data_IF_836996313821
#
_entry.id   IF_836996313821
#
_cell.length_a   1.000
_cell.length_b   1.000
_cell.length_c   1.000
_cell.angle_alpha   90.00
_cell.angle_beta   90.00
_cell.angle_gamma   90.00
#
_symmetry.space_group_name_H-M   'P 1'
#
loop_
_entity.id
_entity.type
_entity.pdbx_description
1 polymer ?
#
# COMPACT_ATOMS: atom_id res chain seq x y z
N UNK A 1 -19.51 -14.64 26.41
CA UNK A 1 -20.01 -14.87 25.25
C UNK A 1 -19.14 -14.41 23.75
N UNK A 2 -18.53 -15.52 23.60
CA UNK A 2 -17.48 -15.12 22.62
C UNK A 2 -18.70 -14.79 21.34
N UNK A 3 -18.16 -13.34 20.36
CA UNK A 3 -19.64 -13.06 18.95
C UNK A 3 -18.80 -14.40 18.28
N UNK A 4 -19.90 -15.24 17.49
CA UNK A 4 -19.62 -15.91 16.46
C UNK A 4 -18.81 -15.36 15.22
N UNK A 5 -18.10 -16.13 15.08
CA UNK A 5 -16.46 -15.70 14.08
C UNK A 5 -17.79 -16.58 12.78
N UNK A 6 -17.75 -15.16 11.97
CA UNK A 6 -18.16 -15.04 10.39
C UNK A 6 -16.97 -15.82 9.95
N UNK A 7 -17.92 -16.42 9.47
CA UNK A 7 -17.04 -17.84 8.41
C UNK A 7 -16.49 -16.87 7.27
N UNK A 8 -14.88 -16.72 7.32
CA UNK A 8 -14.48 -16.36 5.88
C UNK A 8 -14.62 -16.69 4.64
N UNK A 9 -15.35 -15.84 4.12
CA UNK A 9 -15.13 -16.51 2.71
C UNK A 9 -14.34 -16.94 1.44
N UNK A 10 -15.08 -18.60 1.19
CA UNK A 10 -14.11 -19.06 0.05
C UNK A 10 -13.55 -17.86 -1.15
N UNK A 11 -12.46 -18.39 -1.45
CA UNK A 11 -12.10 -17.92 -3.10
C UNK A 11 -13.40 -17.73 -3.75
N UNK A 12 -14.11 -18.74 -4.06
CA UNK A 12 -15.09 -18.96 -4.77
C UNK A 12 -16.14 -17.54 -5.00
N UNK A 13 -16.84 -17.73 -3.07
CA UNK A 13 -17.81 -16.86 -2.76
C UNK A 13 -17.51 -15.31 -2.89
N UNK A 14 -16.29 -14.72 -2.69
CA UNK A 14 -15.80 -13.37 -3.14
C UNK A 14 -15.79 -13.46 -4.55
N UNK A 15 -15.38 -14.51 -5.23
CA UNK A 15 -15.69 -13.80 -7.16
C UNK A 15 -17.60 -13.91 -7.40
N UNK A 16 -18.07 -14.81 -6.93
CA UNK A 16 -19.43 -14.68 -7.26
C UNK A 16 -20.23 -13.23 -6.87
N UNK A 17 -19.27 -12.80 -5.49
CA UNK A 17 -20.03 -11.72 -5.34
C UNK A 17 -19.67 -10.27 -6.02
N UNK A 18 -17.98 -10.53 -6.51
CA UNK A 18 -17.83 -9.80 -7.17
C UNK A 18 -18.22 -9.95 -8.59
N UNK A 19 -18.89 -10.30 -9.20
CA UNK A 19 -19.45 -10.56 -10.18
C UNK A 19 -21.04 -10.01 -10.44
N UNK A 20 -21.59 -10.35 -9.39
CA UNK A 20 -23.12 -9.89 -8.90
C UNK A 20 -23.03 -8.63 -8.82
N UNK A 21 -21.98 -7.92 -7.46
CA UNK A 21 -22.00 -6.78 -7.83
C UNK A 21 -21.97 -5.82 -8.87
N UNK A 22 -20.23 -6.20 -9.55
CA UNK A 22 -20.08 -5.56 -11.06
C UNK A 22 -21.21 -5.55 -11.94
N UNK A 23 -22.17 -6.52 -12.08
CA UNK A 23 -23.18 -7.03 -13.31
C UNK A 23 -24.05 -5.65 -12.67
N UNK A 24 -24.96 -5.13 -11.76
CA UNK A 24 -25.37 -4.13 -11.39
C UNK A 24 -24.85 -3.11 -10.94
N UNK A 25 -23.43 -2.50 -10.64
CA UNK A 25 -22.85 -1.59 -10.39
C UNK A 25 -21.32 -1.54 -11.44
N UNK A 26 -20.85 -1.73 -12.58
CA UNK A 26 -19.99 -1.95 -13.27
C UNK A 26 -18.85 -0.85 -12.92
N UNK A 27 -19.44 0.56 -12.73
CA UNK A 27 -17.76 1.39 -12.47
C UNK A 27 -17.71 1.74 -10.88
N UNK A 28 -18.14 0.68 -9.83
CA UNK A 28 -18.00 0.61 -8.40
C UNK A 28 -16.65 0.33 -8.08
N UNK A 29 -15.46 0.99 -7.94
CA UNK A 29 -14.05 0.63 -7.49
C UNK A 29 -14.03 -0.61 -6.81
N UNK A 30 -12.56 -1.62 -7.15
CA UNK A 30 -12.66 -2.68 -6.39
C UNK A 30 -12.51 -2.83 -4.88
N UNK A 31 -12.20 -1.79 -4.16
CA UNK A 31 -12.59 -1.65 -2.55
C UNK A 31 -13.57 -1.30 -1.93
N UNK A 32 -14.74 -0.58 -2.87
CA UNK A 32 -15.71 -0.49 -2.60
C UNK A 32 -16.47 -1.91 -2.24
N UNK A 33 -16.14 -2.84 -3.56
CA UNK A 33 -16.27 -4.19 -3.77
C UNK A 33 -16.09 -4.63 -2.42
N UNK A 34 -15.04 -4.85 -2.28
CA UNK A 34 -14.31 -6.18 -1.50
C UNK A 34 -14.71 -4.86 0.16
N UNK A 35 -15.14 -4.25 0.51
CA UNK A 35 -15.33 -3.51 1.67
C UNK A 35 -16.99 -4.40 1.86
N UNK A 36 -18.29 -4.01 0.53
CA UNK A 36 -19.35 -4.72 0.23
C UNK A 36 -19.07 -6.02 0.82
N UNK A 37 -18.57 -7.13 0.54
CA UNK A 37 -18.00 -8.40 0.57
C UNK A 37 -17.33 -8.51 1.71
N UNK A 38 -17.33 -7.87 2.61
CA UNK A 38 -16.50 -8.20 4.19
C UNK A 38 -15.00 -8.51 3.50
N UNK A 39 -14.56 -8.23 2.65
CA UNK A 39 -13.05 -8.90 2.33
C UNK A 39 -12.04 -7.83 2.04
N UNK A 40 -10.88 -8.38 2.14
CA UNK A 40 -9.56 -7.38 2.04
C UNK A 40 -9.62 -6.86 0.30
N UNK A 41 -8.91 -5.88 0.12
CA UNK A 41 -8.80 -5.33 -1.50
C UNK A 41 -8.00 -6.47 -2.60
N UNK A 42 -6.90 -6.82 -1.23
CA UNK A 42 -6.03 -7.88 -2.12
C UNK A 42 -6.39 -9.35 -1.89
N UNK A 43 -7.55 -9.83 -1.00
CA UNK A 43 -8.39 -10.97 -1.21
C UNK A 43 -9.27 -11.01 -2.31
N UNK A 44 -10.13 -9.65 -2.62
CA UNK A 44 -11.13 -9.69 -3.70
C UNK A 44 -10.01 -9.71 -5.52
N UNK A 45 -8.72 -9.35 -5.18
CA UNK A 45 -7.74 -9.67 -6.45
C UNK A 45 -7.23 -10.92 -6.48
N UNK A 46 -7.51 -11.55 -5.31
CA UNK A 46 -6.70 -13.15 -5.29
C UNK A 46 -7.96 -14.14 -5.33
N UNK A 47 -8.96 -13.49 -5.56
CA UNK A 47 -10.49 -14.21 -6.09
C UNK A 47 -10.03 -14.44 -7.42
N UNK A 48 -9.58 -13.22 -7.79
CA UNK A 48 -10.07 -13.18 -9.59
C UNK A 48 -8.90 -13.51 -10.00
N UNK A 49 -7.85 -14.18 -9.53
CA UNK A 49 -6.46 -14.73 -10.15
C UNK A 49 -7.08 -15.27 -11.65
N UNK A 50 -5.91 -15.39 -12.79
CA UNK A 50 -6.54 -15.62 -14.34
C UNK A 50 -5.72 -14.75 -14.92
N UNK A 51 -6.56 -14.67 -16.14
CA UNK A 51 -6.08 -14.23 -17.55
C UNK A 51 -6.16 -12.44 -17.05
N UNK A 52 -6.61 -12.04 -16.51
CA UNK A 52 -6.57 -10.21 -16.09
C UNK A 52 -5.77 -10.15 -14.95
N UNK A 53 -5.81 -10.71 -13.86
CA UNK A 53 -4.93 -10.59 -12.58
C UNK A 53 -4.22 -11.93 -12.48
N UNK A 54 -2.53 -11.29 -12.22
CA UNK A 54 -1.46 -12.55 -11.83
C UNK A 54 -0.62 -12.52 -10.50
N UNK A 55 -0.99 -13.32 -10.05
CA UNK A 55 -0.18 -12.86 -8.25
C UNK A 55 1.60 -13.07 -8.82
N UNK A 56 1.98 -12.31 -7.82
CA UNK A 56 3.50 -11.46 -7.82
C UNK A 56 3.95 -12.63 -6.64
N UNK A 57 5.36 -12.69 -6.41
CA UNK A 57 6.20 -13.20 -5.29
C UNK A 57 7.57 -12.64 -5.53
N UNK A 58 8.53 -13.35 -4.62
CA UNK A 58 9.88 -12.35 -4.36
C UNK A 58 10.06 -11.09 -4.24
N UNK A 59 11.24 -10.86 -4.37
CA UNK A 59 12.04 -9.57 -3.52
C UNK A 59 11.43 -8.66 -4.14
N UNK A 60 10.55 -7.99 -3.61
CA UNK A 60 9.98 -6.35 -3.76
C UNK A 60 11.00 -5.46 -4.04
N UNK A 61 12.26 -5.31 -3.27
CA UNK A 61 13.60 -4.77 -3.77
C UNK A 61 13.80 -5.02 -5.25
N UNK A 62 13.91 -6.26 -5.78
CA UNK A 62 14.04 -6.32 -6.97
C UNK A 62 13.44 -5.95 -8.15
N UNK A 63 11.98 -6.16 -7.86
CA UNK A 63 10.92 -5.63 -8.39
C UNK A 63 11.17 -4.13 -9.06
N UNK A 64 11.29 -3.42 -7.36
CA UNK A 64 11.48 -2.26 -7.56
C UNK A 64 12.80 -1.36 -7.97
N UNK A 65 13.66 -2.21 -7.90
CA UNK A 65 14.63 -1.33 -9.00
C UNK A 65 14.75 -1.99 -10.33
N UNK A 66 13.88 -2.98 -11.22
CA UNK A 66 13.23 -3.00 -12.36
C UNK A 66 12.33 -2.08 -12.92
N UNK A 67 11.71 -1.06 -12.39
CA UNK A 67 10.50 -0.03 -12.60
C UNK A 67 11.05 0.45 -13.43
N UNK A 68 12.37 1.34 -13.67
CA UNK A 68 12.89 1.71 -14.27
C UNK A 68 12.78 1.88 -15.97
N UNK A 69 13.19 0.94 -16.10
CA UNK A 69 12.68 -0.06 -17.33
C UNK A 69 11.35 0.05 -18.03
N UNK A 70 10.08 0.52 -17.11
CA UNK A 70 8.71 0.68 -17.17
C UNK A 70 8.87 2.79 -18.00
N UNK A 71 9.76 3.15 -17.83
CA UNK A 71 9.86 4.77 -18.22
C UNK A 71 8.67 5.45 -17.45
N UNK A 72 7.77 6.36 -17.80
CA UNK A 72 7.21 7.43 -17.05
C UNK A 72 5.50 6.38 -16.63
N UNK A 73 5.46 6.09 -15.72
CA UNK A 73 4.20 5.96 -15.19
C UNK A 73 3.68 6.69 -13.64
N UNK A 74 2.38 6.26 -13.54
CA UNK A 74 1.97 7.13 -12.91
C UNK A 74 1.63 6.34 -11.15
N UNK A 75 2.24 6.72 -9.93
CA UNK A 75 2.07 6.11 -9.29
C UNK A 75 1.17 6.58 -7.97
N UNK A 76 0.56 5.77 -7.19
CA UNK A 76 -0.30 5.90 -5.98
C UNK A 76 -0.42 5.55 -4.71
N UNK A 77 -0.47 6.40 -3.65
CA UNK A 77 -0.49 5.47 -2.36
C UNK A 77 -1.47 6.46 -1.86
N UNK A 78 -2.72 5.62 -1.64
CA UNK A 78 -3.45 6.28 -0.34
C UNK A 78 -3.84 5.76 0.86
N UNK A 79 -4.38 6.37 1.66
CA UNK A 79 -5.08 5.32 2.93
C UNK A 79 -6.64 5.77 3.18
N UNK A 80 -7.00 6.16 4.24
CA UNK A 80 -9.26 6.24 4.05
C UNK A 80 -9.05 7.96 3.82
N UNK A 81 -8.40 8.63 4.29
CA UNK A 81 -8.43 10.08 4.19
C UNK A 81 -7.65 10.95 2.59
N UNK A 82 -6.87 10.40 2.36
CA UNK A 82 -6.29 10.84 1.12
C UNK A 82 -5.52 9.90 0.35
N UNK A 83 -5.73 10.12 -1.12
CA UNK A 83 -5.20 9.63 -2.12
C UNK A 83 -4.13 10.76 -3.01
N UNK A 84 -2.93 10.11 -3.16
CA UNK A 84 -1.35 10.80 -4.00
C UNK A 84 -1.16 10.26 -5.12
N UNK A 85 -1.37 10.83 -5.88
CA UNK A 85 -1.33 10.28 -7.49
C UNK A 85 -0.21 11.46 -8.31
N UNK A 86 0.62 10.98 -8.63
CA UNK A 86 1.82 11.55 -9.43
C UNK A 86 2.22 10.53 -10.72
N UNK A 87 2.28 11.60 -11.60
CA UNK A 87 3.09 11.01 -13.12
C UNK A 87 4.75 10.86 -13.16
N UNK A 88 5.62 9.98 -13.21
CA UNK A 88 7.16 10.37 -12.89
C UNK A 88 7.68 9.10 -13.21
N UNK A 89 9.25 8.96 -13.55
CA UNK A 89 10.01 7.90 -13.64
C UNK A 89 10.33 7.07 -12.65
N UNK A 90 10.53 6.27 -11.93
CA UNK A 90 11.33 5.54 -11.00
C UNK A 90 13.06 5.84 -11.67
N UNK A 91 13.71 6.34 -10.67
CA UNK A 91 14.66 6.85 -10.80
C UNK A 91 15.44 7.13 -9.70
N UNK A 92 16.61 7.48 -9.44
CA UNK A 92 17.77 7.63 -8.21
C UNK A 92 16.89 6.61 -7.22
N UNK A 93 16.89 5.30 -7.60
CA UNK A 93 16.23 4.49 -6.80
C UNK A 93 17.36 3.90 -5.26
N UNK A 94 17.18 4.22 -4.21
CA UNK A 94 18.10 3.65 -3.19
C UNK A 94 17.24 2.85 -2.11
N UNK A 95 18.02 1.37 -2.33
CA UNK A 95 17.26 0.72 -0.93
C UNK A 95 18.11 0.23 -0.29
N UNK A 96 18.37 0.81 0.88
CA UNK A 96 18.51 -0.50 2.52
C UNK A 96 18.02 -1.42 3.09
N UNK A 97 18.44 -1.50 4.37
CA UNK A 97 17.94 -2.66 4.90
C UNK A 97 16.15 -2.15 5.62
N UNK A 98 15.80 -1.21 6.23
CA UNK A 98 14.84 -0.55 6.90
C UNK A 98 13.63 -0.11 5.58
N UNK A 99 14.33 0.41 4.34
CA UNK A 99 13.32 1.44 3.40
C UNK A 99 14.07 1.26 2.29
N UNK A 100 13.53 1.94 1.28
CA UNK A 100 14.07 2.15 -0.09
C UNK A 100 13.47 3.99 -0.61
N UNK A 101 14.01 4.48 -0.94
CA UNK A 101 13.89 5.66 -1.29
C UNK A 101 13.76 5.85 -2.92
N UNK A 102 12.90 6.47 -4.02
CA UNK A 102 13.02 7.29 -4.70
C UNK A 102 12.82 8.40 -4.90
N UNK A 103 13.81 9.20 -5.71
CA UNK A 103 14.11 10.54 -5.21
C UNK A 103 14.30 10.99 -6.67
N UNK A 104 13.63 12.01 -6.86
CA UNK A 104 13.38 12.68 -7.82
C UNK A 104 12.51 14.32 -7.82
N UNK A 105 12.54 14.45 -9.20
CA UNK A 105 11.79 15.81 -8.99
C UNK A 105 10.13 15.62 -9.22
N UNK A 106 9.56 14.84 -9.63
CA UNK A 106 8.65 14.21 -10.23
C UNK A 106 7.98 13.44 -8.79
N UNK A 107 9.06 12.10 -8.66
CA UNK A 107 8.45 11.01 -7.74
C UNK A 107 9.90 11.07 -6.69
N UNK A 108 8.93 11.56 -4.97
CA UNK A 108 9.64 11.61 -3.98
C UNK A 108 8.84 10.54 -3.01
N UNK A 109 9.72 9.41 -2.77
CA UNK A 109 8.79 7.89 -2.68
C UNK A 109 9.51 7.18 -1.55
N UNK A 110 8.96 7.14 -0.03
CA UNK A 110 9.57 6.24 0.52
C UNK A 110 9.39 4.83 1.00
N UNK A 111 9.43 4.17 0.51
CA UNK A 111 9.02 2.57 0.67
C UNK A 111 9.61 1.66 1.44
N UNK A 112 8.48 1.33 2.47
CA UNK A 112 8.75 0.58 3.14
C UNK A 112 8.34 -1.12 2.98
N UNK A 113 9.28 -1.43 2.46
CA UNK A 113 8.75 -3.02 1.53
C UNK A 113 8.60 -3.90 2.96
N UNK A 114 9.03 -3.77 4.08
CA UNK A 114 8.99 -4.97 5.34
C UNK A 114 7.38 -5.11 5.73
N UNK A 115 6.27 -3.87 5.45
CA UNK A 115 5.25 -4.00 5.00
C UNK A 115 4.33 -4.72 3.69
N UNK A 116 4.63 -5.14 2.51
CA UNK A 116 4.52 -5.61 1.24
C UNK A 116 4.25 -6.99 1.50
N UNK A 117 3.25 -7.50 1.53
CA UNK A 117 2.80 -9.12 1.86
C UNK A 117 2.54 -9.55 0.58
N UNK A 118 1.81 -9.21 -0.07
CA UNK A 118 1.03 -8.89 -1.37
C UNK A 118 1.33 -8.39 -2.46
N UNK A 119 1.62 -8.94 -3.61
CA UNK A 119 1.69 -8.22 -5.21
C UNK A 119 0.59 -8.75 -6.15
N UNK A 120 -0.06 -8.28 -7.30
CA UNK A 120 -0.41 -8.33 -8.14
C UNK A 120 -0.48 -7.40 -9.41
N UNK A 121 -0.49 -7.84 -10.39
CA UNK A 121 -0.52 -7.46 -11.99
C UNK A 121 -1.98 -7.56 -12.14
N UNK A 122 -2.42 -6.20 -12.67
CA UNK A 122 -3.85 -6.43 -12.89
C UNK A 122 -4.01 -5.89 -13.91
N UNK A 123 -4.60 -6.44 -14.95
CA UNK A 123 -4.81 -5.99 -16.04
C UNK A 123 -6.64 -5.97 -16.47
N UNK A 124 -7.48 -4.69 -16.11
CA UNK A 124 -8.62 -4.32 -16.65
C UNK A 124 -9.19 -3.55 -17.12
N UNK A 125 -10.20 -3.91 -17.80
CA UNK A 125 -10.54 -3.45 -18.94
C UNK A 125 -11.66 -2.09 -18.18
N UNK A 126 -11.33 -0.43 -18.61
CA UNK A 126 -11.82 0.23 -18.04
C UNK A 126 -12.43 1.01 -19.29
N UNK A 127 -13.79 2.52 -19.08
CA UNK A 127 -14.39 2.83 -20.15
C UNK A 127 -12.94 3.38 -21.25
N UNK A 128 -11.70 3.79 -20.86
CA UNK A 128 -11.02 4.42 -22.06
C UNK A 128 -9.46 3.44 -22.36
N UNK A 129 -10.18 1.68 -22.04
CA UNK A 129 -9.52 0.43 -22.63
C UNK A 129 -9.15 -0.69 -21.49
N UNK A 130 -7.92 -1.07 -22.08
CA UNK A 130 -7.13 -2.00 -21.14
C UNK A 130 -6.02 -1.13 -20.34
N UNK A 131 -5.95 -1.01 -19.19
CA UNK A 131 -5.23 -0.76 -18.00
C UNK A 131 -4.64 -1.72 -17.29
N UNK A 132 -3.65 -1.43 -17.16
CA UNK A 132 -1.88 -2.43 -16.57
C UNK A 132 -1.42 -2.00 -15.11
N UNK A 133 -1.30 -2.32 -14.61
CA UNK A 133 -0.85 -1.65 -12.97
C UNK A 133 -0.06 -2.90 -12.47
N UNK A 134 0.65 -2.41 -10.96
CA UNK A 134 1.53 -3.75 -10.33
C UNK A 134 0.74 -3.04 -9.26
N UNK A 135 -0.08 -3.70 -8.29
CA UNK A 135 -0.32 -3.46 -6.80
C UNK A 135 -0.28 -4.21 -5.78
N UNK A 136 0.51 -3.55 -4.55
CA UNK A 136 1.07 -4.16 -3.43
C UNK A 136 0.24 -3.25 -2.22
N UNK A 137 -0.26 -4.53 -1.42
CA UNK A 137 -0.74 -4.86 -0.34
C UNK A 137 0.09 -5.32 1.07
N UNK A 138 -0.25 -5.06 2.09
CA UNK A 138 -0.08 -5.24 3.60
C UNK A 138 -0.19 -6.24 3.96
N UNK A 139 -0.38 -6.69 5.01
CA UNK A 139 -0.71 -8.28 5.69
C UNK A 139 -2.22 -8.20 5.83
N UNK A 140 -2.87 -6.97 5.92
CA UNK A 140 -4.17 -6.95 6.11
C UNK A 140 -5.01 -7.25 5.08
N UNK A 141 -4.12 -7.00 3.84
CA UNK A 141 -4.95 -7.01 2.15
C UNK A 141 -5.07 -5.50 1.92
N UNK A 142 -4.31 -4.02 3.07
CA UNK A 142 -4.75 -3.30 2.36
C UNK A 142 -3.55 -2.89 1.24
N UNK A 143 -4.35 -1.63 0.50
CA UNK A 143 -3.32 -1.17 -0.70
C UNK A 143 -2.44 -0.35 0.00
N UNK A 144 -1.21 -0.85 -0.38
CA UNK A 144 0.17 0.01 0.39
C UNK A 144 0.58 1.10 -1.27
N UNK A 145 0.39 0.38 -2.30
CA UNK A 145 1.48 1.63 -3.58
C UNK A 145 0.54 0.50 -4.36
N UNK A 146 0.41 1.48 -5.57
CA UNK A 146 0.10 1.08 -6.97
C UNK A 146 0.55 1.95 -8.07
N UNK A 147 1.19 0.90 -8.79
CA UNK A 147 2.36 1.54 -10.39
C UNK A 147 1.13 1.19 -11.68
N UNK A 148 0.43 2.14 -12.23
CA UNK A 148 -0.37 2.14 -13.02
C UNK A 148 0.78 2.29 -14.29
N UNK A 149 0.64 1.96 -15.82
CA UNK A 149 1.39 1.82 -16.69
C UNK A 149 0.30 2.83 -17.92
N UNK A 150 0.98 3.62 -18.44
CA UNK A 150 -0.17 4.46 -19.35
C UNK A 150 0.25 3.48 -20.49
N UNK A 151 -1.18 4.42 -21.08
CA UNK A 151 -1.31 3.34 -22.66
C UNK A 151 0.30 3.21 -24.12
N UNK A 152 0.65 4.58 -23.64
CA UNK A 152 1.53 4.25 -24.11
C UNK A 152 3.22 3.88 -23.87
N UNK A 153 3.11 3.11 -22.78
CA UNK A 153 4.10 2.62 -22.37
C UNK A 153 4.43 1.17 -23.13
N UNK A 154 5.72 0.92 -22.69
CA UNK A 154 6.03 -0.16 -23.33
C UNK A 154 5.61 -2.05 -23.36
N UNK A 155 4.08 -2.07 -22.93
CA UNK A 155 3.25 -3.45 -22.74
C UNK A 155 4.63 -4.43 -22.75
N UNK A 156 5.83 -4.83 -23.32
CA UNK A 156 6.71 -5.79 -23.46
C UNK A 156 7.60 -5.91 -22.27
N UNK A 157 7.88 -5.00 -22.18
CA UNK A 157 8.35 -4.45 -20.46
C UNK A 157 7.31 -4.96 -19.82
N UNK A 158 6.31 -4.44 -19.67
CA UNK A 158 5.36 -4.62 -18.46
C UNK A 158 5.41 -6.17 -18.44
N UNK A 159 4.59 -7.11 -19.27
CA UNK A 159 4.78 -8.08 -19.47
C UNK A 159 5.90 -9.15 -18.78
N UNK A 160 7.27 -9.61 -19.61
CA UNK A 160 8.11 -10.00 -18.72
C UNK A 160 8.68 -9.63 -17.22
N UNK A 161 8.20 -7.91 -16.77
CA UNK A 161 8.24 -8.01 -15.13
C UNK A 161 7.58 -8.93 -14.54
N UNK A 162 5.79 -8.84 -15.30
CA UNK A 162 5.26 -9.78 -14.68
C UNK A 162 5.63 -11.39 -14.36
N UNK A 163 5.77 -11.82 -15.90
CA UNK A 163 6.26 -13.23 -15.99
C UNK A 163 7.41 -13.60 -15.15
N UNK A 164 8.54 -12.51 -14.66
CA UNK A 164 10.00 -12.84 -14.08
C UNK A 164 9.05 -13.16 -12.72
N UNK A 165 8.07 -11.91 -11.95
CA UNK A 165 7.38 -12.44 -10.52
C UNK A 165 6.33 -13.08 -10.15
N UNK A 166 6.14 -13.53 -11.65
CA UNK A 166 4.70 -14.50 -11.20
C UNK A 166 4.90 -15.72 -10.63
N UNK A 167 3.96 -15.73 -9.62
CA UNK A 167 4.29 -16.86 -8.77
C UNK A 167 3.31 -18.06 -9.70
N UNK A 168 4.31 -19.47 -8.74
CA UNK A 168 3.61 -20.84 -9.86
C UNK A 168 1.75 -21.06 -8.92
N UNK A 169 2.06 -20.61 -8.06
CA UNK A 169 0.37 -20.99 -7.21
C UNK A 169 -0.35 -19.69 -7.34
N UNK A 170 -0.93 -19.52 -8.75
CA UNK A 170 -1.98 -18.23 -8.91
C UNK A 170 -2.93 -18.43 -8.25
N UNK A 171 -3.80 -19.63 -7.97
CA UNK A 171 -4.86 -19.64 -7.22
C UNK A 171 -5.02 -20.35 -5.99
N UNK A 172 -3.97 -20.22 -5.13
CA UNK A 172 -3.13 -20.39 -3.21
C UNK A 172 -4.04 -19.44 -2.85
N UNK A 173 -4.79 -19.84 -1.84
CA UNK A 173 -5.53 -18.92 -1.15
C UNK A 173 -4.32 -17.76 -0.35
N UNK A 174 -5.09 -16.43 -0.29
CA UNK A 174 -4.35 -15.94 0.75
C UNK A 174 -4.90 -15.94 1.77
N UNK A 175 -4.05 -15.36 3.14
CA UNK A 175 -4.66 -15.08 4.47
C UNK A 175 -4.18 -13.58 5.06
N UNK A 176 -5.29 -13.13 5.43
CA UNK A 176 -5.17 -11.40 6.06
C UNK A 176 -4.97 -12.03 7.09
N UNK A 177 -4.18 -11.12 7.49
CA UNK A 177 -4.32 -10.78 9.11
C UNK A 177 -4.39 -9.39 9.88
N UNK A 178 -4.94 -8.59 10.78
CA UNK A 178 -5.20 -7.44 11.25
C UNK A 178 -3.84 -7.16 11.42
N UNK A 179 -3.71 -6.07 11.37
CA UNK A 179 -2.42 -5.33 11.70
C UNK A 179 -2.13 -5.68 13.28
N UNK A 180 -1.50 -5.35 14.31
CA UNK A 180 -1.33 -5.47 15.91
C UNK A 180 -1.93 -4.22 16.17
N UNK A 181 -2.42 -3.74 16.77
CA UNK A 181 -2.97 -2.39 17.29
C UNK A 181 -1.49 -1.66 17.94
N UNK A 182 -1.13 -0.57 16.91
CA UNK A 182 0.15 0.15 17.29
C UNK A 182 -0.03 0.32 19.07
N UNK A 183 1.08 0.74 19.29
CA UNK A 183 1.21 1.02 20.75
C UNK A 183 0.33 1.81 21.65
N UNK A 184 -0.14 2.09 22.34
CA UNK A 184 -1.33 3.15 22.83
C UNK A 184 -0.35 4.11 23.62
N UNK A 185 -1.12 5.81 23.01
CA UNK A 185 0.16 6.38 23.49
C UNK A 185 -0.23 6.32 25.08
N UNK A 186 0.72 6.62 25.65
CA UNK A 186 1.03 7.32 27.02
C UNK A 186 0.12 8.24 27.75
N UNK A 187 -0.33 8.51 28.72
CA UNK A 187 -1.47 9.68 29.30
C UNK A 187 -0.41 10.56 29.41
N UNK A 188 -1.18 11.91 28.95
CA UNK A 188 -0.31 13.26 28.53
C UNK A 188 0.35 13.08 30.21
N UNK A 189 -0.42 13.27 31.50
CA UNK A 189 0.32 13.58 32.73
C UNK A 189 1.51 12.50 32.87
N UNK A 190 1.98 11.41 32.07
CA UNK A 190 3.09 10.51 32.39
C UNK A 190 3.84 10.95 31.55
N UNK A 191 3.87 11.99 30.49
CA UNK A 191 4.81 12.72 29.25
C UNK A 191 5.79 13.71 30.32
N UNK A 192 6.76 14.24 29.65
CA UNK A 192 7.74 15.35 30.34
C UNK A 192 7.29 16.45 29.07
N UNK A 193 6.45 16.94 28.69
CA UNK A 193 6.03 17.70 27.61
C UNK A 193 6.80 18.71 26.92
N UNK A 194 6.79 19.36 28.18
CA UNK A 194 7.57 21.08 28.41
C UNK A 194 9.24 20.03 27.87
N UNK A 195 9.91 19.05 28.16
CA UNK A 195 11.25 19.02 27.45
C UNK A 195 10.63 18.49 25.99
N UNK A 196 9.93 17.53 25.94
CA UNK A 196 9.80 17.09 24.48
C UNK A 196 9.59 18.27 23.78
N UNK A 197 8.54 19.39 24.11
CA UNK A 197 8.07 20.82 23.01
C UNK A 197 10.17 21.31 22.62
N UNK A 198 10.28 21.62 23.92
CA UNK A 198 11.96 22.06 23.70
C UNK A 198 12.71 21.68 22.64
N UNK A 199 13.07 20.30 23.40
CA UNK A 199 13.94 19.38 22.19
C UNK A 199 13.23 19.43 21.00
N UNK A 200 11.68 19.57 20.42
CA UNK A 200 11.61 19.37 19.18
C UNK A 200 11.51 20.62 18.53
N UNK A 201 11.44 22.11 19.29
CA UNK A 201 11.72 23.44 18.89
C UNK A 201 13.12 23.47 18.50
N UNK A 202 14.45 22.68 18.96
CA UNK A 202 15.78 22.49 18.87
C UNK A 202 15.87 21.78 17.38
N UNK A 203 15.53 20.94 17.04
CA UNK A 203 15.39 20.12 15.87
C UNK A 203 15.93 21.15 14.80
N UNK A 204 17.03 20.64 14.32
CA UNK A 204 18.00 21.22 12.80
C UNK A 204 17.41 20.38 11.76
N UNK A 205 17.01 18.56 12.04
CA UNK A 205 16.67 18.35 10.56
C UNK A 205 15.65 17.36 11.09
N UNK A 206 14.34 17.28 10.31
CA UNK A 206 13.15 16.59 10.53
C UNK A 206 13.49 15.11 10.20
N UNK A 207 14.53 14.43 9.54
CA UNK A 207 14.90 13.12 10.29
C UNK A 207 14.73 12.68 11.51
N UNK A 208 15.37 13.56 12.69
CA UNK A 208 15.25 13.38 13.69
C UNK A 208 14.25 12.91 14.14
N UNK A 209 13.04 13.58 14.22
CA UNK A 209 11.90 13.45 14.90
C UNK A 209 11.29 12.35 15.19
N UNK A 210 11.26 11.63 14.38
CA UNK A 210 11.25 9.98 14.88
C UNK A 210 11.90 9.28 15.93
N UNK A 211 13.11 9.89 16.03
CA UNK A 211 14.23 9.24 17.22
C UNK A 211 13.67 10.09 18.11
N UNK A 212 13.29 11.13 18.43
CA UNK A 212 12.71 12.31 19.47
C UNK A 212 11.25 11.72 20.31
N UNK A 213 10.43 11.34 19.07
CA UNK A 213 9.50 10.87 19.74
C UNK A 213 9.44 9.29 20.72
N UNK A 214 10.48 8.74 19.99
CA UNK A 214 10.63 7.18 20.67
C UNK A 214 11.42 7.25 22.48
N UNK A 215 12.24 8.45 22.29
CA UNK A 215 13.09 8.70 23.42
C UNK A 215 12.49 9.44 24.31
N UNK A 216 10.97 10.14 24.22
CA UNK A 216 9.98 10.51 25.19
C UNK A 216 8.52 9.60 25.20
N UNK A 217 9.08 8.67 24.28
CA UNK A 217 7.96 7.80 24.88
C UNK A 217 6.57 8.44 24.07
N UNK A 218 6.09 9.13 22.89
CA UNK A 218 5.12 10.12 22.61
C UNK A 218 5.08 9.39 21.07
N UNK A 219 3.58 9.25 21.13
CA UNK A 219 2.88 8.75 20.20
C UNK A 219 3.06 10.11 18.80
N UNK A 220 2.82 9.22 17.39
CA UNK A 220 2.89 10.80 16.49
C UNK A 220 1.76 11.60 16.23
N UNK A 221 0.68 11.04 16.61
CA UNK A 221 -0.74 11.71 16.35
C UNK A 221 -0.70 12.74 18.24
N UNK A 222 -0.38 12.00 19.44
CA UNK A 222 -0.30 12.61 20.14
C UNK A 222 0.17 14.01 20.13
N UNK A 223 1.97 13.92 19.78
CA UNK A 223 2.87 14.75 19.66
C UNK A 223 2.45 16.43 18.67
N UNK A 224 1.34 15.95 17.37
CA UNK A 224 1.16 17.00 17.22
C UNK A 224 -0.16 17.71 17.98
N UNK A 225 -0.92 17.11 18.97
CA UNK A 225 -2.30 17.34 19.55
C UNK A 225 -1.32 18.25 21.05
N UNK A 226 0.02 17.63 21.49
CA UNK A 226 0.82 18.35 22.31
C UNK A 226 1.46 19.89 21.87
N UNK A 227 1.47 20.16 20.70
CA UNK A 227 2.55 20.74 19.88
C UNK A 227 1.37 22.34 19.28
N UNK A 228 0.17 22.17 20.05
CA UNK A 228 -0.93 22.66 18.92
C UNK A 228 -0.62 23.97 19.57
N UNK A 229 -0.58 24.92 18.70
CA UNK A 229 -0.13 26.48 18.55
C UNK A 229 0.81 26.85 19.75
N UNK A 230 2.14 25.63 19.15
CA UNK A 230 3.43 26.18 19.70
C UNK A 230 4.29 25.94 18.25
N UNK A 231 4.20 25.84 17.45
CA UNK A 231 4.78 25.69 16.14
C UNK A 231 4.44 26.20 15.18
N UNK A 232 3.17 27.04 15.16
CA UNK A 232 2.41 27.55 13.95
C UNK A 232 2.76 28.97 14.06
#
# INVERSE_FOLDING_TARGET
>A
MSEPRVEALTRNEVLLGYESIKSTRPNLRARDVALELGVSEAELLNSRTGDEITKLEGEWAELIRSLPSLGRVMVLTRNENCVHEKYGEFDNISIGPGHGLVLNKDIDLRLFMSHWHFGFAVSELVASGKRHSLQFFDIDGQAVHKVYIPKDNNLKVYNSLVERFRTKEQTKEISTHSLPAGRADLPDAKLDTENFLTHWGNLKDTHHFFGLLNEFGVGRRQSMRIAEGKFT
#
